data_IF_636376262808
#
_entry.id   IF_636376262808
#
_cell.length_a   1.000
_cell.length_b   1.000
_cell.length_c   1.000
_cell.angle_alpha   90.00
_cell.angle_beta   90.00
_cell.angle_gamma   90.00
#
_symmetry.space_group_name_H-M   'P 1'
#
loop_
_entity.id
_entity.type
_entity.pdbx_description
1 polymer ?
#
# COMPACT_ATOMS: atom_id res chain seq x y z
N UNK A 1 -35.03 2.43 -11.05
CA UNK A 1 -33.81 1.93 -10.22
C UNK A 1 -33.56 1.37 -11.57
N UNK A 2 -32.18 1.95 -11.63
CA UNK A 2 -30.63 1.27 -12.41
C UNK A 2 -29.92 2.02 -12.09
N UNK A 3 -28.97 0.75 -11.47
CA UNK A 3 -27.77 1.18 -10.76
C UNK A 3 -26.77 1.73 -11.94
N UNK A 4 -26.52 3.49 -11.11
CA UNK A 4 -25.25 3.91 -11.93
C UNK A 4 -23.85 3.28 -12.07
N UNK A 5 -23.04 2.76 -12.94
CA UNK A 5 -22.00 2.26 -13.50
C UNK A 5 -20.83 3.35 -12.88
N UNK A 6 -21.25 3.56 -11.83
CA UNK A 6 -19.54 4.30 -11.00
C UNK A 6 -18.66 4.04 -11.25
N UNK A 7 -18.18 2.56 -11.12
CA UNK A 7 -17.24 2.18 -10.94
C UNK A 7 -16.09 1.53 -11.84
N UNK A 8 -16.83 1.91 -13.35
CA UNK A 8 -15.94 1.34 -14.68
C UNK A 8 -14.94 2.67 -15.12
N UNK A 9 -15.26 3.94 -14.74
CA UNK A 9 -14.60 5.37 -15.35
C UNK A 9 -12.81 5.13 -14.78
N UNK A 10 -12.81 5.11 -13.20
CA UNK A 10 -11.53 4.77 -12.14
C UNK A 10 -11.15 4.24 -13.35
N UNK A 11 -10.41 3.05 -13.62
CA UNK A 11 -9.99 2.21 -13.93
C UNK A 11 -9.45 2.24 -15.61
N UNK A 12 -10.29 3.13 -16.16
CA UNK A 12 -9.61 3.47 -17.36
C UNK A 12 -8.71 5.00 -17.73
N UNK A 13 -8.75 5.60 -16.56
CA UNK A 13 -7.71 6.95 -16.09
C UNK A 13 -6.13 6.10 -16.12
N UNK A 14 -6.51 5.04 -14.97
CA UNK A 14 -4.94 4.57 -14.48
C UNK A 14 -4.01 3.43 -16.07
N UNK A 15 -5.05 3.06 -16.36
CA UNK A 15 -4.68 2.08 -18.09
C UNK A 15 -4.15 3.17 -18.98
N UNK A 16 -4.43 4.45 -18.88
CA UNK A 16 -3.70 5.41 -19.98
C UNK A 16 -2.26 5.73 -19.93
N UNK A 17 -2.37 6.43 -18.45
CA UNK A 17 -0.53 6.26 -18.10
C UNK A 17 0.48 5.27 -18.48
N UNK A 18 1.17 5.58 -19.69
CA UNK A 18 2.09 5.00 -20.19
C UNK A 18 3.12 4.71 -18.78
N UNK A 19 3.58 5.53 -17.74
CA UNK A 19 4.14 6.31 -16.66
C UNK A 19 4.70 4.95 -16.53
N UNK A 20 4.43 3.71 -15.95
CA UNK A 20 4.88 2.44 -15.72
C UNK A 20 6.15 1.92 -17.10
N UNK A 21 6.01 2.35 -18.47
CA UNK A 21 6.84 2.21 -19.18
C UNK A 21 8.07 3.07 -19.59
N UNK A 22 8.22 4.31 -19.24
CA UNK A 22 8.06 5.72 -19.25
C UNK A 22 9.86 5.11 -18.15
N UNK A 23 9.73 5.06 -17.03
CA UNK A 23 10.48 4.31 -15.62
C UNK A 23 10.89 3.10 -15.51
N UNK A 24 10.80 2.19 -16.51
CA UNK A 24 11.24 0.73 -16.97
C UNK A 24 10.55 -0.24 -16.20
N UNK A 25 9.32 0.08 -15.60
CA UNK A 25 8.33 -1.00 -14.53
C UNK A 25 7.85 -2.20 -15.14
N UNK A 26 7.74 -3.37 -15.17
CA UNK A 26 6.76 -4.24 -15.84
C UNK A 26 5.50 -4.37 -14.60
N UNK A 27 4.27 -3.55 -15.24
CA UNK A 27 3.20 -3.45 -14.86
C UNK A 27 2.22 -4.83 -14.82
N UNK A 28 2.38 -5.61 -13.90
CA UNK A 28 1.49 -7.31 -14.12
C UNK A 28 -0.05 -7.37 -13.26
N UNK A 29 -0.47 -7.04 -14.57
CA UNK A 29 -2.30 -7.47 -14.03
C UNK A 29 -2.81 -8.83 -13.25
N UNK A 30 -3.42 -8.89 -12.02
CA UNK A 30 -3.80 -9.80 -11.57
C UNK A 30 -4.96 -10.11 -11.74
N UNK A 31 -5.31 -11.38 -12.33
CA UNK A 31 -6.96 -11.97 -13.11
C UNK A 31 -7.89 -11.24 -12.18
N UNK A 32 -9.10 -11.09 -12.86
CA UNK A 32 -10.31 -10.91 -12.60
C UNK A 32 -10.60 -11.99 -11.33
N UNK A 33 -11.42 -11.58 -10.04
CA UNK A 33 -11.98 -12.70 -9.58
C UNK A 33 -11.18 -13.49 -8.45
N UNK A 34 -9.61 -12.68 -8.56
CA UNK A 34 -8.23 -13.55 -7.61
C UNK A 34 -8.38 -13.06 -6.65
N UNK A 35 -9.23 -12.57 -5.47
CA UNK A 35 -9.00 -11.61 -4.44
C UNK A 35 -7.82 -12.18 -3.40
N UNK A 36 -7.37 -13.69 -3.25
CA UNK A 36 -6.34 -14.20 -2.83
C UNK A 36 -5.01 -13.59 -3.25
N UNK A 37 -4.83 -12.92 -4.47
CA UNK A 37 -3.71 -12.73 -5.04
C UNK A 37 -3.37 -11.26 -4.47
N UNK A 38 -4.62 -11.28 -3.71
CA UNK A 38 -3.98 -9.49 -3.26
C UNK A 38 -3.53 -9.32 -1.67
N UNK A 39 -3.77 -10.60 -1.22
CA UNK A 39 -4.01 -10.69 0.23
C UNK A 39 -2.51 -9.98 1.32
N UNK A 40 -1.65 -9.43 1.00
CA UNK A 40 -0.59 -8.72 1.42
C UNK A 40 -1.39 -7.33 1.73
N UNK A 41 -1.69 -6.74 0.23
CA UNK A 41 -2.38 -5.44 0.40
C UNK A 41 -3.45 -5.39 1.37
N UNK A 42 -4.10 -6.47 1.09
CA UNK A 42 -5.49 -6.53 2.11
C UNK A 42 -4.90 -6.44 3.37
N UNK A 43 -4.10 -7.24 3.68
CA UNK A 43 -3.84 -7.41 5.42
C UNK A 43 -2.78 -6.45 5.33
N UNK A 44 -1.43 -5.71 4.64
CA UNK A 44 -1.26 -3.88 5.13
C UNK A 44 -2.79 -3.36 5.28
N UNK A 45 -3.79 -2.93 4.61
CA UNK A 45 -4.70 -2.46 4.82
C UNK A 45 -5.58 -2.39 6.26
N UNK A 46 -5.98 -3.90 6.29
CA UNK A 46 -6.29 -4.29 7.52
C UNK A 46 -5.10 -3.37 8.91
N UNK A 47 -4.02 -3.97 8.90
CA UNK A 47 -3.06 -3.27 9.99
C UNK A 47 -3.02 -2.01 10.54
N UNK A 48 -3.31 -1.43 8.77
CA UNK A 48 -3.05 0.43 9.33
C UNK A 48 -4.15 0.81 9.81
N UNK A 49 -5.62 0.21 9.57
CA UNK A 49 -6.94 0.19 10.34
C UNK A 49 -6.69 0.46 11.92
N UNK A 50 -6.22 -1.24 11.74
CA UNK A 50 -6.47 -1.58 13.52
C UNK A 50 -5.13 -0.90 14.23
N UNK A 51 -3.98 -0.33 13.77
CA UNK A 51 -2.75 0.73 14.87
C UNK A 51 -2.60 1.51 14.30
N UNK A 52 -3.00 1.94 13.03
CA UNK A 52 -3.69 3.82 13.05
C UNK A 52 -4.41 4.54 13.00
N UNK A 53 -5.72 3.77 11.87
CA UNK A 53 -6.63 4.63 11.10
C UNK A 53 -7.90 4.60 12.87
N UNK A 54 -8.18 3.73 13.56
CA UNK A 54 -8.79 3.18 14.27
C UNK A 54 -8.62 4.60 15.65
N UNK A 55 -7.27 5.24 15.41
CA UNK A 55 -6.35 6.18 16.48
C UNK A 55 -6.21 7.33 16.09
N UNK A 56 -6.46 7.46 14.80
CA UNK A 56 -5.98 8.79 14.02
C UNK A 56 -6.69 10.17 14.71
N UNK A 57 -6.07 10.94 15.38
CA UNK A 57 -6.61 12.39 15.16
C UNK A 57 -5.27 13.37 15.27
N UNK A 58 -6.28 14.67 14.35
CA UNK A 58 -5.44 15.57 13.94
C UNK A 58 -5.69 16.67 13.45
N UNK A 59 -4.93 17.49 13.69
CA UNK A 59 -5.50 19.07 13.75
C UNK A 59 -5.27 19.90 12.65
N UNK A 60 -4.10 19.32 11.57
CA UNK A 60 -4.06 20.18 10.51
C UNK A 60 -3.63 19.04 9.56
N UNK A 61 -3.62 19.52 8.38
CA UNK A 61 -2.48 18.71 6.84
C UNK A 61 -1.18 18.01 7.35
N UNK A 62 -0.57 19.03 7.55
CA UNK A 62 0.70 18.90 8.19
C UNK A 62 0.65 17.93 9.33
N UNK A 63 0.16 18.11 10.65
CA UNK A 63 0.04 17.21 11.58
C UNK A 63 -0.24 15.51 11.12
N UNK A 64 -1.16 15.78 10.51
CA UNK A 64 -1.66 14.51 9.67
C UNK A 64 -0.08 14.00 8.73
N UNK A 65 0.69 14.39 8.00
CA UNK A 65 1.24 14.22 7.55
C UNK A 65 2.77 13.53 8.73
N UNK A 66 2.93 14.37 9.17
CA UNK A 66 4.03 13.92 10.73
C UNK A 66 3.52 12.55 11.07
N UNK A 67 2.33 12.61 11.44
CA UNK A 67 1.84 11.43 12.34
C UNK A 67 2.01 9.87 10.99
N UNK A 68 1.48 10.28 9.78
CA UNK A 68 1.49 9.38 9.08
C UNK A 68 3.28 9.11 8.82
N UNK A 69 4.38 9.94 8.79
CA UNK A 69 5.71 9.69 8.40
C UNK A 69 6.12 9.23 9.99
N UNK A 70 5.43 9.69 10.74
CA UNK A 70 6.44 7.97 12.01
C UNK A 70 6.04 7.25 12.29
N UNK A 71 4.58 6.75 12.14
CA UNK A 71 3.99 5.88 11.99
C UNK A 71 4.66 4.53 10.70
N UNK A 72 5.06 5.33 9.51
CA UNK A 72 5.79 4.44 8.60
C UNK A 72 7.16 4.27 9.23
N UNK A 73 7.64 5.48 9.58
CA UNK A 73 9.30 4.80 10.11
C UNK A 73 9.40 4.16 10.87
N UNK A 74 8.16 3.96 12.02
CA UNK A 74 8.33 2.82 12.71
C UNK A 74 8.05 1.27 12.36
N UNK A 75 7.02 1.02 11.68
CA UNK A 75 6.70 0.13 10.89
C UNK A 75 7.97 -0.76 9.77
N UNK A 76 8.14 0.19 9.17
CA UNK A 76 9.94 -0.14 8.78
C UNK A 76 11.34 -0.48 9.07
N UNK A 77 11.15 -0.16 10.09
CA UNK A 77 12.14 -0.39 11.47
C UNK A 77 11.93 -1.35 12.38
N UNK A 78 10.43 -2.31 12.53
CA UNK A 78 10.26 -3.18 12.72
C UNK A 78 10.50 -4.41 12.90
N UNK A 79 10.98 -4.93 13.64
CA UNK A 79 11.60 -6.54 13.20
C UNK A 79 10.01 -7.41 13.13
N UNK A 80 10.14 -8.56 12.06
CA UNK A 80 9.27 -9.53 11.70
C UNK A 80 9.42 -10.60 11.69
N UNK A 81 8.50 -11.39 12.22
CA UNK A 81 9.12 -13.07 12.17
C UNK A 81 8.93 -13.45 10.49
N UNK A 82 8.38 -12.61 10.06
CA UNK A 82 7.94 -13.64 8.27
C UNK A 82 9.19 -13.26 7.69
N UNK A 83 9.84 -12.16 8.38
CA UNK A 83 11.77 -11.74 7.41
C UNK A 83 12.54 -12.58 8.24
N UNK A 84 12.15 -13.29 9.18
CA UNK A 84 13.45 -13.67 10.07
C UNK A 84 14.04 -12.85 11.03
N UNK A 85 13.06 -12.29 11.38
CA UNK A 85 13.06 -11.40 12.46
C UNK A 85 14.02 -10.10 12.16
N UNK A 86 14.53 -9.58 11.01
CA UNK A 86 14.70 -8.64 10.44
C UNK A 86 13.46 -7.63 10.08
N UNK A 87 13.90 -6.34 10.02
CA UNK A 87 12.51 -5.19 9.34
C UNK A 87 12.58 -4.89 7.96
N UNK A 88 11.59 -4.55 7.53
CA UNK A 88 11.77 -4.77 5.88
C UNK A 88 12.72 -3.65 5.46
N UNK A 89 13.58 -2.98 6.49
CA UNK A 89 14.40 -1.96 5.66
C UNK A 89 15.95 -2.72 5.46
N UNK A 90 15.80 -3.77 6.69
CA UNK A 90 17.23 -4.16 6.79
C UNK A 90 17.10 -5.82 5.71
N UNK A 91 15.68 -6.05 5.67
CA UNK A 91 15.33 -6.66 4.49
C UNK A 91 16.19 -6.41 3.01
N UNK A 92 15.14 -5.50 2.98
CA UNK A 92 15.37 -4.36 1.61
C UNK A 92 17.19 -4.12 1.29
N UNK A 93 17.61 -3.97 2.14
CA UNK A 93 19.26 -3.37 1.99
C UNK A 93 19.76 -5.00 1.69
N UNK A 94 19.35 -5.67 2.42
CA UNK A 94 20.02 -7.28 1.93
C UNK A 94 19.64 -8.01 0.48
N UNK A 95 18.58 -7.69 -0.37
CA UNK A 95 17.74 -7.81 -1.14
C UNK A 95 18.46 -6.47 -2.58
N UNK A 96 19.51 -5.77 -2.02
CA UNK A 96 19.99 -4.86 -2.67
C UNK A 96 21.55 -5.11 -2.96
N UNK A 97 22.37 -5.67 -2.09
CA UNK A 97 23.42 -6.52 -2.41
C UNK A 97 23.62 -7.44 -2.71
#
# INVERSE_FOLDING_TARGET
MTRHHKGTIYLSYLEQSNFYKEVGIKHKLIRPRTPWNNGNVEGSYRNDQEQFCNFLNFCSFKDLKEQMYRYMCGLNNLPMAVLGWMSPLERRAQLKG
#
